data_IF_962701013517
#
_entry.id   IF_962701013517
#
_cell.length_a   1.000
_cell.length_b   1.000
_cell.length_c   1.000
_cell.angle_alpha   90.00
_cell.angle_beta   90.00
_cell.angle_gamma   90.00
#
_symmetry.space_group_name_H-M   'P 1'
#
loop_
_entity.id
_entity.type
_entity.pdbx_description
1 polymer ?
#
# COMPACT_ATOMS: atom_id res chain seq x y z
N UNK A 1 70.50 -8.31 -63.95
CA UNK A 1 70.04 -7.17 -64.08
C UNK A 1 68.11 -6.88 -64.18
N UNK A 2 67.96 -6.63 -62.98
CA UNK A 2 66.53 -6.00 -62.69
C UNK A 2 65.79 -7.21 -62.41
N UNK A 3 64.54 -7.41 -61.40
CA UNK A 3 64.45 -6.80 -60.13
C UNK A 3 62.43 -6.49 -60.28
N UNK A 4 62.03 -6.83 -58.75
CA UNK A 4 60.38 -6.77 -58.99
C UNK A 4 59.69 -7.08 -59.87
N UNK A 5 58.43 -7.05 -59.17
CA UNK A 5 57.92 -7.43 -57.44
C UNK A 5 56.48 -8.05 -57.49
N UNK A 6 56.32 -9.18 -56.56
CA UNK A 6 55.14 -9.40 -56.15
C UNK A 6 54.14 -8.50 -55.58
N UNK A 7 52.57 -8.84 -56.80
CA UNK A 7 51.75 -7.56 -55.98
C UNK A 7 50.56 -8.29 -56.21
N UNK A 8 50.38 -9.03 -54.57
CA UNK A 8 48.68 -9.39 -54.31
C UNK A 8 47.29 -8.60 -54.56
N UNK A 9 47.11 -9.13 -55.91
CA UNK A 9 45.58 -8.33 -56.32
C UNK A 9 44.72 -7.75 -54.86
N UNK A 10 44.56 -7.33 -54.02
CA UNK A 10 43.38 -7.38 -52.96
C UNK A 10 41.88 -7.27 -53.69
N UNK A 11 40.88 -7.84 -53.48
CA UNK A 11 39.76 -7.86 -54.03
C UNK A 11 38.74 -6.90 -53.37
N UNK A 12 39.26 -5.66 -54.08
CA UNK A 12 38.69 -4.48 -53.74
C UNK A 12 36.91 -4.52 -54.77
N UNK A 13 36.31 -5.60 -53.83
CA UNK A 13 34.79 -5.18 -54.16
C UNK A 13 34.48 -4.00 -54.20
N UNK A 14 34.01 -3.13 -55.32
CA UNK A 14 33.80 -1.61 -55.73
C UNK A 14 32.06 -2.05 -55.24
N UNK A 15 32.30 -0.60 -54.26
CA UNK A 15 30.96 -0.78 -53.46
C UNK A 15 29.86 0.04 -54.76
N UNK A 16 29.19 -0.83 -54.86
CA UNK A 16 28.05 -0.58 -56.20
C UNK A 16 27.39 0.36 -56.06
N UNK A 17 27.76 1.16 -56.59
CA UNK A 17 26.41 2.94 -56.60
C UNK A 17 24.81 1.93 -56.65
N UNK A 18 24.61 1.94 -55.49
CA UNK A 18 23.58 1.66 -55.04
C UNK A 18 22.21 2.33 -55.33
N UNK A 19 20.81 1.87 -56.83
CA UNK A 19 20.14 2.65 -57.23
C UNK A 19 19.49 3.49 -56.32
N UNK A 20 19.39 4.43 -57.01
CA UNK A 20 18.73 5.77 -56.33
C UNK A 20 17.91 5.29 -55.60
N UNK A 21 16.65 4.96 -55.67
CA UNK A 21 15.31 4.17 -55.12
C UNK A 21 15.93 3.36 -53.62
N UNK A 22 16.95 2.37 -53.59
CA UNK A 22 17.35 1.40 -52.71
C UNK A 22 18.42 2.65 -51.54
N UNK A 23 18.99 3.92 -52.53
CA UNK A 23 19.67 4.65 -51.48
C UNK A 23 18.39 5.65 -50.39
N UNK A 24 17.44 6.04 -51.08
CA UNK A 24 15.94 6.08 -50.81
C UNK A 24 15.24 5.24 -49.30
N UNK A 25 15.09 4.28 -50.07
CA UNK A 25 14.80 3.31 -48.62
C UNK A 25 15.74 2.90 -47.55
N UNK A 26 17.10 2.81 -47.62
CA UNK A 26 17.94 2.85 -46.80
C UNK A 26 17.87 4.70 -45.65
N UNK A 27 17.68 5.27 -46.48
CA UNK A 27 17.34 6.96 -45.70
C UNK A 27 16.32 7.03 -45.14
N UNK A 28 15.13 6.33 -45.72
CA UNK A 28 13.65 6.24 -45.47
C UNK A 28 13.66 5.41 -43.80
N UNK A 29 14.52 4.09 -43.74
CA UNK A 29 14.43 2.67 -43.34
C UNK A 29 15.18 3.61 -41.44
N UNK A 30 16.18 4.46 -42.09
CA UNK A 30 16.89 5.30 -41.11
C UNK A 30 16.06 6.20 -40.30
N UNK A 31 15.73 7.08 -40.95
CA UNK A 31 14.21 8.51 -40.47
C UNK A 31 13.63 7.66 -39.70
N UNK A 32 13.17 6.41 -39.82
CA UNK A 32 12.21 5.71 -39.19
C UNK A 32 12.66 5.42 -37.76
N UNK A 33 13.59 4.63 -38.23
CA UNK A 33 14.40 4.18 -36.60
C UNK A 33 14.70 5.40 -35.71
N UNK A 34 14.86 6.02 -36.43
CA UNK A 34 15.76 7.55 -35.60
C UNK A 34 14.05 8.49 -35.03
N UNK A 35 13.17 8.21 -35.59
CA UNK A 35 11.62 9.21 -34.85
C UNK A 35 11.27 7.39 -34.28
N UNK A 36 11.13 6.32 -34.43
CA UNK A 36 11.07 5.55 -33.58
C UNK A 36 11.52 5.50 -32.13
N UNK A 37 12.85 5.36 -32.23
CA UNK A 37 13.88 5.67 -31.13
C UNK A 37 13.75 7.15 -30.44
N UNK A 38 13.32 7.97 -31.04
CA UNK A 38 12.93 8.76 -30.25
C UNK A 38 11.80 9.20 -29.87
N UNK A 39 11.06 8.70 -30.25
CA UNK A 39 9.70 8.78 -29.64
C UNK A 39 9.79 7.73 -28.37
N UNK A 40 10.27 6.29 -28.21
CA UNK A 40 10.26 5.64 -27.28
C UNK A 40 11.41 6.29 -26.44
N UNK A 41 12.35 6.84 -26.78
CA UNK A 41 13.28 7.83 -25.86
C UNK A 41 12.48 9.22 -24.83
N UNK A 42 11.65 9.24 -25.64
CA UNK A 42 10.95 10.62 -25.92
C UNK A 42 9.52 10.07 -24.88
N UNK A 43 8.81 9.33 -25.20
CA UNK A 43 7.75 8.58 -24.70
C UNK A 43 8.63 7.71 -23.07
N UNK A 44 9.70 7.03 -22.55
CA UNK A 44 10.35 6.76 -21.54
C UNK A 44 10.58 7.98 -20.54
N UNK A 45 11.15 9.06 -21.07
CA UNK A 45 11.54 10.34 -20.87
C UNK A 45 10.13 11.26 -20.38
N UNK A 46 8.93 10.93 -20.78
CA UNK A 46 7.55 11.93 -20.43
C UNK A 46 6.35 11.02 -20.57
N UNK A 47 6.38 9.75 -20.90
CA UNK A 47 5.06 9.46 -20.47
C UNK A 47 4.91 9.65 -19.05
N UNK A 48 3.79 9.80 -19.02
CA UNK A 48 2.95 10.04 -17.48
C UNK A 48 2.84 8.87 -16.47
N UNK A 49 2.84 7.87 -17.69
CA UNK A 49 2.54 6.64 -16.33
C UNK A 49 3.82 6.17 -15.82
N UNK A 50 5.12 6.28 -16.00
CA UNK A 50 6.55 6.11 -15.15
C UNK A 50 6.73 7.10 -14.43
N UNK A 51 6.29 8.15 -14.22
CA UNK A 51 6.49 9.17 -13.28
C UNK A 51 5.60 8.83 -12.07
N UNK A 52 4.34 8.34 -12.34
CA UNK A 52 3.46 8.08 -11.31
C UNK A 52 3.04 6.67 -10.73
N UNK A 53 4.31 5.68 -10.79
CA UNK A 53 4.43 4.20 -10.20
C UNK A 53 6.02 4.46 -9.54
N UNK A 54 5.85 5.40 -8.68
CA UNK A 54 7.12 5.63 -7.51
C UNK A 54 8.12 5.79 -8.52
N UNK A 55 9.13 6.99 -7.92
CA UNK A 55 10.36 6.86 -8.42
C UNK A 55 11.11 4.88 -7.82
N UNK A 56 12.48 4.72 -8.48
CA UNK A 56 13.00 3.68 -7.52
C UNK A 56 12.91 4.15 -6.10
N UNK A 57 13.15 3.07 -5.07
CA UNK A 57 13.11 3.71 -3.33
C UNK A 57 14.16 4.14 -3.30
N UNK A 58 14.01 5.78 -3.08
CA UNK A 58 15.34 6.29 -2.50
C UNK A 58 16.38 5.90 -1.16
N UNK A 59 15.55 5.12 -0.48
CA UNK A 59 16.12 4.38 0.34
C UNK A 59 15.53 3.46 1.26
N UNK A 60 15.53 1.88 0.81
CA UNK A 60 14.45 1.39 1.14
C UNK A 60 15.02 0.75 2.64
N UNK A 61 14.16 0.83 3.98
CA UNK A 61 14.16 0.57 5.24
C UNK A 61 14.67 -0.88 5.62
N UNK A 62 15.98 -0.72 6.49
CA UNK A 62 16.26 -2.82 6.95
C UNK A 62 14.95 -2.67 8.27
N UNK A 63 14.70 -4.09 8.97
CA UNK A 63 13.91 -3.96 9.72
C UNK A 63 14.20 -3.64 11.29
N UNK A 64 15.62 -3.73 11.51
CA UNK A 64 15.69 -2.90 12.37
C UNK A 64 15.25 -1.29 12.48
N UNK A 65 15.70 -0.38 11.35
CA UNK A 65 15.20 0.61 11.50
C UNK A 65 13.23 1.16 10.90
N UNK A 66 12.95 0.13 10.47
CA UNK A 66 11.54 0.27 10.47
C UNK A 66 10.67 -0.46 12.07
N UNK A 67 11.59 -1.06 12.78
CA UNK A 67 11.09 -1.43 13.90
C UNK A 67 11.24 -0.11 15.16
N UNK A 68 12.10 0.48 15.03
CA UNK A 68 12.48 1.99 15.09
C UNK A 68 11.56 3.14 15.32
N UNK A 69 11.29 3.63 13.92
CA UNK A 69 10.46 4.20 13.24
C UNK A 69 9.12 4.07 13.40
N UNK A 70 8.82 2.19 13.41
CA UNK A 70 7.21 2.41 14.19
C UNK A 70 6.57 2.53 15.61
N UNK A 71 8.09 2.45 16.38
CA UNK A 71 8.05 2.43 17.74
C UNK A 71 8.16 4.28 17.88
N UNK A 72 8.94 5.32 17.56
CA UNK A 72 8.22 6.68 17.24
C UNK A 72 7.07 7.26 16.69
N UNK A 73 6.24 6.60 16.03
CA UNK A 73 4.93 6.95 15.43
C UNK A 73 4.34 6.37 16.44
N UNK A 74 4.53 5.17 16.66
CA UNK A 74 3.33 4.58 17.93
C UNK A 74 3.53 5.62 19.04
N UNK A 75 4.48 6.23 19.26
CA UNK A 75 4.42 7.43 20.37
C UNK A 75 3.88 8.61 20.16
N UNK A 76 3.34 8.67 18.98
CA UNK A 76 2.51 10.07 18.98
C UNK A 76 1.34 9.91 18.80
N UNK A 77 0.90 8.35 18.85
CA UNK A 77 -0.74 8.09 19.63
C UNK A 77 -0.95 8.16 20.83
N UNK A 78 -1.62 9.57 21.14
CA UNK A 78 -1.74 10.24 22.50
C UNK A 78 -3.27 9.79 22.67
N UNK A 79 -3.39 9.38 24.30
CA UNK A 79 -4.68 8.90 24.53
C UNK A 79 -5.59 10.46 25.35
N UNK A 80 -6.70 10.49 24.64
CA UNK A 80 -7.33 11.66 24.73
C UNK A 80 -7.89 11.86 26.06
N UNK A 81 -8.05 11.15 26.87
CA UNK A 81 -8.07 11.79 28.30
C UNK A 81 -7.12 12.32 28.88
N UNK A 82 -6.08 10.71 29.17
CA UNK A 82 -4.75 11.01 30.10
C UNK A 82 -3.53 11.68 29.62
N UNK A 83 -3.65 11.79 28.36
CA UNK A 83 -2.49 12.57 27.44
C UNK A 83 -1.19 11.55 28.01
N UNK A 84 -1.43 10.53 28.07
CA UNK A 84 -0.32 9.28 27.94
C UNK A 84 -0.13 8.99 26.05
N UNK A 85 1.17 8.28 26.27
CA UNK A 85 1.36 7.75 24.07
C UNK A 85 0.83 6.39 24.72
N UNK A 86 0.54 5.98 23.43
CA UNK A 86 0.02 4.48 23.60
C UNK A 86 1.30 3.74 23.76
N UNK A 87 0.84 2.58 24.17
CA UNK A 87 1.37 1.47 25.10
C UNK A 87 0.72 0.55 25.25
N UNK A 88 0.87 -0.75 24.04
CA UNK A 88 0.20 -2.13 24.56
C UNK A 88 1.34 -2.71 23.90
N UNK A 89 1.16 -4.21 24.03
CA UNK A 89 1.76 -5.53 23.42
C UNK A 89 1.11 -6.80 23.67
N UNK A 90 0.88 -7.72 22.85
CA UNK A 90 0.40 -8.68 22.28
C UNK A 90 1.72 -9.44 22.01
N UNK A 91 1.44 -10.96 22.30
CA UNK A 91 2.61 -12.16 21.33
C UNK A 91 2.01 -12.38 19.85
N UNK A 92 0.91 -12.30 19.65
CA UNK A 92 0.31 -12.39 18.89
C UNK A 92 -0.54 -11.45 18.02
N UNK A 93 -1.08 -10.96 16.60
CA UNK A 93 -2.49 -10.22 16.71
C UNK A 93 -2.91 -10.76 14.95
N UNK A 94 -4.42 -10.44 15.23
CA UNK A 94 -4.73 -10.90 13.83
C UNK A 94 -5.16 -9.26 13.05
N UNK A 95 -4.70 -8.89 11.77
CA UNK A 95 -5.07 -7.68 11.70
C UNK A 95 -5.91 -7.97 10.21
N UNK A 96 -7.44 -7.99 10.68
CA UNK A 96 -8.46 -8.24 10.05
C UNK A 96 -8.77 -6.89 9.36
N UNK A 97 -8.28 -6.65 7.61
CA UNK A 97 -9.08 -5.63 6.42
C UNK A 97 -9.89 -5.73 6.32
N UNK A 98 -10.91 -4.86 5.37
CA UNK A 98 -12.47 -4.89 5.15
C UNK A 98 -12.62 -5.43 3.89
N UNK A 99 -11.86 -6.24 3.50
CA UNK A 99 -11.98 -6.65 2.19
C UNK A 99 -13.07 -7.90 1.98
N UNK A 100 -13.89 -7.83 1.09
CA UNK A 100 -14.84 -9.05 0.42
C UNK A 100 -14.05 -10.65 0.63
N UNK A 101 -12.82 -10.63 0.43
CA UNK A 101 -11.95 -11.80 0.28
C UNK A 101 -12.17 -12.52 1.90
N UNK A 102 -12.98 -12.12 2.55
CA UNK A 102 -13.15 -12.98 3.66
C UNK A 102 -14.44 -13.72 3.80
N UNK A 103 -15.07 -13.09 3.06
CA UNK A 103 -16.40 -13.52 2.92
C UNK A 103 -16.39 -15.17 2.54
N UNK A 104 -17.64 -15.86 3.23
CA UNK A 104 -17.63 -17.31 2.90
C UNK A 104 -15.96 -18.24 3.55
N UNK A 105 -15.56 -17.16 4.04
CA UNK A 105 -14.15 -18.12 4.88
C UNK A 105 -14.17 -19.25 5.61
N UNK A 106 -15.30 -18.22 6.62
CA UNK A 106 -15.40 -19.18 7.95
C UNK A 106 -13.87 -18.81 8.87
N UNK A 107 -13.39 -17.58 8.64
CA UNK A 107 -12.49 -17.51 9.15
C UNK A 107 -12.46 -16.95 10.63
N UNK A 108 -13.50 -16.61 11.31
CA UNK A 108 -13.73 -15.50 12.61
C UNK A 108 -13.36 -16.57 13.70
N UNK A 109 -13.08 -17.59 13.65
CA UNK A 109 -12.25 -18.55 14.90
C UNK A 109 -11.32 -18.55 14.73
N UNK A 110 -10.28 -18.97 13.49
CA UNK A 110 -8.98 -18.60 13.48
C UNK A 110 -8.13 -17.13 13.93
N UNK A 111 -9.66 -15.71 13.61
CA UNK A 111 -9.01 -14.63 13.38
C UNK A 111 -8.58 -14.32 15.33
N UNK A 112 -10.32 -14.88 15.89
CA UNK A 112 -10.53 -14.64 17.08
C UNK A 112 -9.43 -15.81 18.51
N UNK A 113 -8.23 -16.30 17.76
CA UNK A 113 -7.57 -17.01 18.67
C UNK A 113 -6.18 -16.10 18.94
N UNK A 114 -6.30 -15.03 18.17
CA UNK A 114 -4.94 -13.96 18.66
C UNK A 114 -5.11 -12.97 19.70
N UNK A 115 -4.25 -12.99 20.77
CA UNK A 115 -4.14 -12.51 21.90
C UNK A 115 -4.70 -11.09 21.48
N UNK A 116 -4.50 -10.14 20.72
CA UNK A 116 -5.23 -9.26 20.04
C UNK A 116 -5.46 -9.17 18.48
N UNK A 117 -6.90 -8.76 18.33
CA UNK A 117 -7.51 -8.52 16.99
C UNK A 117 -7.72 -6.68 16.52
N UNK A 118 -7.06 -6.68 15.45
CA UNK A 118 -7.17 -5.77 15.14
C UNK A 118 -7.91 -4.91 13.97
N UNK A 119 -8.94 -3.94 14.10
CA UNK A 119 -9.67 -3.72 12.99
C UNK A 119 -9.74 -2.63 12.31
N UNK A 120 -10.20 -1.75 11.30
CA UNK A 120 -10.14 -0.76 10.64
C UNK A 120 -11.62 -0.17 10.58
N UNK A 121 -11.63 1.40 10.73
CA UNK A 121 -12.79 2.42 10.98
C UNK A 121 -13.63 1.69 10.81
N UNK A 122 -14.87 2.01 9.82
CA UNK A 122 -16.27 1.47 10.58
C UNK A 122 -16.57 -0.46 10.29
N UNK A 123 -15.75 -1.00 10.00
CA UNK A 123 -15.65 -2.11 9.59
C UNK A 123 -16.50 -2.89 10.65
N UNK A 124 -17.57 -3.89 10.31
CA UNK A 124 -18.16 -4.59 11.94
C UNK A 124 -17.95 -6.00 11.65
N UNK A 125 -18.22 -6.17 12.53
CA UNK A 125 -18.18 -7.69 13.19
C UNK A 125 -19.70 -8.49 13.46
N UNK A 126 -20.87 -7.44 13.54
CA UNK A 126 -21.97 -8.23 14.09
C UNK A 126 -22.64 -8.86 12.47
N UNK A 127 -23.35 -9.27 11.97
CA UNK A 127 -23.56 -10.13 11.24
C UNK A 127 -22.68 -10.61 9.93
N UNK A 128 -21.95 -10.75 10.20
CA UNK A 128 -19.89 -11.23 9.59
C UNK A 128 -19.44 -12.14 10.90
N UNK A 129 -19.81 -12.28 11.51
CA UNK A 129 -18.48 -13.00 12.65
C UNK A 129 -18.44 -14.37 12.41
N UNK A 130 -18.80 -14.86 11.42
CA UNK A 130 -18.78 -16.57 11.40
C UNK A 130 -17.53 -15.70 10.40
N UNK A 131 -17.25 -15.23 9.70
CA UNK A 131 -15.92 -14.89 8.49
C UNK A 131 -15.01 -14.41 9.00
N UNK A 132 -15.10 -13.10 9.72
CA UNK A 132 -14.56 -11.70 10.19
C UNK A 132 -14.42 -12.15 11.76
N UNK A 133 -14.43 -12.60 12.73
CA UNK A 133 -14.63 -13.43 14.18
C UNK A 133 -15.39 -12.18 14.76
N UNK A 134 -15.08 -11.94 16.12
CA UNK A 134 -16.26 -11.25 17.08
C UNK A 134 -15.13 -10.32 17.88
N UNK A 135 -13.70 -10.67 18.24
CA UNK A 135 -13.19 -10.08 19.10
C UNK A 135 -12.30 -8.45 18.52
N UNK A 136 -12.29 -7.62 19.21
CA UNK A 136 -11.43 -6.73 18.77
C UNK A 136 -11.03 -5.44 19.89
N UNK A 137 -9.75 -5.83 19.46
CA UNK A 137 -9.01 -5.10 20.93
C UNK A 137 -8.39 -3.61 20.58
N UNK A 138 -8.33 -3.29 18.88
CA UNK A 138 -7.79 -1.94 18.86
C UNK A 138 -8.15 -1.79 17.31
N UNK A 139 -8.95 -0.87 16.86
CA UNK A 139 -9.85 -0.27 15.73
C UNK A 139 -8.80 1.18 15.84
N UNK A 140 -8.26 1.03 14.20
CA UNK A 140 -7.60 2.26 13.58
C UNK A 140 -8.13 2.62 12.65
N UNK A 141 -8.63 4.23 12.51
CA UNK A 141 -9.71 4.58 12.35
C UNK A 141 -9.12 6.26 11.99
N UNK A 142 -9.21 6.51 10.70
CA UNK A 142 -9.22 8.17 9.99
C UNK A 142 -10.37 8.37 10.66
N UNK A 143 -9.95 9.95 11.15
CA UNK A 143 -11.05 11.15 11.21
C UNK A 143 -12.25 11.13 10.25
N UNK A 144 -12.49 11.03 9.11
CA UNK A 144 -13.01 11.29 7.91
C UNK A 144 -14.13 9.80 8.43
N UNK A 145 -13.80 8.28 8.75
CA UNK A 145 -14.38 7.63 9.18
C UNK A 145 -14.81 7.60 10.73
N UNK A 146 -15.07 8.65 11.54
CA UNK A 146 -15.42 9.00 13.00
C UNK A 146 -16.70 9.18 12.85
N UNK A 147 -17.76 9.77 11.65
CA UNK A 147 -19.48 9.77 11.56
C UNK A 147 -20.16 8.32 11.60
N UNK A 148 -19.18 7.68 11.18
CA UNK A 148 -19.83 6.18 10.91
C UNK A 148 -19.64 5.08 12.07
N UNK A 149 -18.88 5.85 13.12
CA UNK A 149 -18.10 4.62 14.15
C UNK A 149 -19.71 4.65 15.13
N UNK A 150 -20.48 3.84 14.63
CA UNK A 150 -21.92 3.55 15.23
C UNK A 150 -21.31 2.19 16.69
N UNK A 151 -22.77 1.84 17.39
CA UNK A 151 -22.72 1.02 18.70
C UNK A 151 -22.52 -0.05 17.75
N UNK A 152 -22.88 -0.90 17.06
CA UNK A 152 -22.30 -2.13 16.04
C UNK A 152 -21.17 -2.12 16.32
N UNK A 153 -20.08 -1.19 16.43
CA UNK A 153 -18.97 -1.16 15.99
C UNK A 153 -17.76 -0.85 17.38
N UNK A 154 -18.81 -0.72 18.26
CA UNK A 154 -17.78 0.25 20.00
C UNK A 154 -18.68 -0.74 20.98
N UNK A 155 -19.58 -1.03 21.11
CA UNK A 155 -20.40 -1.46 22.35
C UNK A 155 -20.85 -2.75 22.06
N UNK A 156 -21.48 -3.19 22.91
CA UNK A 156 -22.24 -4.95 22.77
C UNK A 156 -21.50 -6.11 22.35
N UNK A 157 -21.96 -6.46 21.12
CA UNK A 157 -21.11 -7.74 20.15
C UNK A 157 -20.52 -7.39 19.26
N UNK A 158 -20.21 -5.90 19.27
CA UNK A 158 -19.07 -4.93 18.35
C UNK A 158 -18.09 -4.63 19.06
N UNK A 159 -18.29 -4.68 20.55
CA UNK A 159 -17.13 -4.30 21.68
C UNK A 159 -15.86 -4.14 20.78
N UNK A 160 -15.53 -2.77 21.28
CA UNK A 160 -13.65 -2.65 20.60
C UNK A 160 -13.19 -1.98 22.06
N UNK A 161 -12.15 -2.21 22.61
CA UNK A 161 -11.44 -1.87 24.04
C UNK A 161 -10.84 -0.53 23.82
N UNK A 162 -9.74 -0.31 22.37
CA UNK A 162 -9.22 0.85 22.13
C UNK A 162 -9.28 1.22 20.86
N UNK A 163 -9.79 2.38 20.12
CA UNK A 163 -9.76 3.09 19.40
C UNK A 163 -8.19 4.65 19.11
N UNK A 164 -8.10 3.82 17.62
CA UNK A 164 -6.81 4.65 17.57
C UNK A 164 -7.10 5.16 16.19
N UNK A 165 -7.06 7.14 16.42
CA UNK A 165 -7.71 7.97 15.24
C UNK A 165 -6.41 8.42 14.99
N UNK A 166 -6.28 8.85 13.11
CA UNK A 166 -5.10 9.77 13.03
C UNK A 166 -5.87 10.82 11.72
N UNK A 167 -5.22 11.84 11.65
CA UNK A 167 -5.84 12.85 10.84
C UNK A 167 -6.46 14.00 11.95
N UNK A 168 -6.33 14.14 13.27
CA UNK A 168 -6.83 14.57 13.91
C UNK A 168 -6.38 15.63 14.07
N UNK A 169 -4.77 15.72 13.80
CA UNK A 169 -4.28 16.94 14.06
C UNK A 169 -3.60 17.91 12.92
N UNK A 170 -4.17 17.27 11.96
CA UNK A 170 -3.57 18.13 10.82
C UNK A 170 -4.13 19.55 10.13
N UNK A 171 -3.12 20.17 10.18
CA UNK A 171 -3.78 21.61 9.95
C UNK A 171 -4.47 22.37 9.03
N UNK A 172 -4.69 21.13 8.19
CA UNK A 172 -5.56 21.91 6.68
C UNK A 172 -7.21 21.20 7.41
N UNK A 173 -7.52 20.35 8.48
CA UNK A 173 -8.84 20.31 8.55
C UNK A 173 -8.94 19.83 10.30
N UNK A 174 -7.90 20.44 11.52
CA UNK A 174 -8.19 19.87 12.64
C UNK A 174 -9.55 20.59 13.01
N UNK A 175 -9.95 21.43 12.50
CA UNK A 175 -11.15 21.98 13.57
C UNK A 175 -12.30 20.81 12.97
N UNK A 176 -12.30 20.61 12.23
CA UNK A 176 -13.15 19.58 11.38
C UNK A 176 -13.11 18.39 12.27
N UNK A 177 -11.95 18.05 12.17
CA UNK A 177 -11.45 16.49 12.72
C UNK A 177 -11.69 16.87 14.10
N UNK A 178 -11.38 17.52 14.84
CA UNK A 178 -11.67 17.39 16.56
C UNK A 178 -13.03 18.02 16.63
N UNK A 179 -13.74 18.55 16.07
CA UNK A 179 -15.47 18.61 16.42
C UNK A 179 -15.86 17.06 16.18
N UNK A 180 -15.68 16.16 15.11
CA UNK A 180 -15.91 15.02 14.72
C UNK A 180 -15.67 14.03 15.90
N UNK A 181 -13.98 14.06 16.66
CA UNK A 181 -13.55 13.30 17.72
C UNK A 181 -14.57 13.61 18.93
N UNK A 182 -15.11 14.76 19.11
CA UNK A 182 -15.37 15.46 20.39
C UNK A 182 -16.91 14.55 19.86
N UNK A 183 -17.54 14.82 19.17
CA UNK A 183 -19.27 14.19 18.77
C UNK A 183 -18.95 12.61 19.29
N UNK A 184 -18.02 12.03 18.96
CA UNK A 184 -17.66 10.22 19.33
C UNK A 184 -17.53 10.20 20.77
N UNK A 185 -16.57 10.90 21.17
CA UNK A 185 -16.14 11.08 22.58
C UNK A 185 -17.43 11.02 23.83
N UNK A 186 -18.39 12.02 23.40
CA UNK A 186 -19.42 12.56 24.24
C UNK A 186 -20.21 11.03 23.83
N UNK A 187 -20.73 10.27 22.82
CA UNK A 187 -21.56 9.66 22.39
C UNK A 187 -21.33 8.11 23.69
N UNK A 188 -19.79 7.93 23.66
CA UNK A 188 -19.25 6.93 24.28
C UNK A 188 -18.65 7.04 25.48
N UNK A 189 -19.34 8.20 26.26
CA UNK A 189 -18.31 8.96 27.50
C UNK A 189 -18.66 7.79 28.74
N UNK A 190 -19.66 6.69 28.89
CA UNK A 190 -19.85 5.73 30.08
C UNK A 190 -19.34 4.69 29.32
N UNK A 191 -19.26 4.42 28.47
CA UNK A 191 -18.28 2.91 28.05
C UNK A 191 -16.77 2.90 28.61
N UNK A 192 -16.27 1.86 28.91
CA UNK A 192 -15.08 1.74 28.56
C UNK A 192 -13.70 1.75 27.87
N UNK A 193 -13.89 2.69 26.86
CA UNK A 193 -13.54 2.74 25.77
C UNK A 193 -12.26 3.71 25.61
N UNK A 194 -11.12 3.35 25.10
CA UNK A 194 -9.75 4.31 25.58
C UNK A 194 -9.45 4.75 24.12
N UNK A 195 -10.00 5.92 23.97
CA UNK A 195 -9.42 6.47 22.72
C UNK A 195 -7.79 7.31 22.74
N UNK A 196 -7.31 7.31 21.28
CA UNK A 196 -5.80 8.12 21.11
C UNK A 196 -6.08 8.81 19.62
N UNK A 197 -5.59 9.95 19.43
CA UNK A 197 -5.32 10.58 18.48
C UNK A 197 -3.83 10.84 18.61
N UNK A 198 -3.65 10.27 17.18
CA UNK A 198 -2.18 10.71 16.15
C UNK A 198 -2.06 12.07 16.24
N UNK A 199 -0.85 12.19 16.99
CA UNK A 199 -0.23 14.22 16.79
C UNK A 199 -0.01 14.15 14.61
N UNK A 200 0.23 15.49 14.74
CA UNK A 200 0.97 15.71 13.40
C UNK A 200 1.85 15.17 13.00
N UNK A 201 3.11 15.46 14.14
CA UNK A 201 4.59 14.62 13.67
C UNK A 201 4.12 13.47 13.36
N UNK A 202 3.38 12.51 13.99
CA UNK A 202 3.41 11.03 13.92
C UNK A 202 2.45 11.18 12.24
N UNK A 203 2.14 11.73 11.70
CA UNK A 203 1.56 11.64 10.31
C UNK A 203 2.16 12.08 9.22
N UNK A 204 3.49 12.95 9.63
CA UNK A 204 4.03 13.17 8.93
C UNK A 204 5.67 12.25 8.87
N UNK A 205 5.52 11.62 9.88
CA UNK A 205 6.68 10.50 9.85
C UNK A 205 6.25 9.35 8.83
N UNK A 206 5.08 8.57 8.93
CA UNK A 206 3.98 8.01 8.39
C UNK A 206 4.41 8.76 7.00
N UNK A 207 3.75 9.78 6.27
CA UNK A 207 3.93 10.30 5.02
C UNK A 207 5.31 9.84 4.59
N UNK A 208 6.58 10.53 5.47
CA UNK A 208 7.94 10.50 4.90
C UNK A 208 8.46 9.14 4.93
N UNK A 209 8.27 8.18 5.59
CA UNK A 209 8.31 6.72 5.67
C UNK A 209 7.57 5.89 4.13
N UNK A 210 6.50 6.54 3.21
CA UNK A 210 5.67 6.39 2.62
C UNK A 210 6.72 6.66 1.28
N UNK A 211 6.83 7.96 1.48
CA UNK A 211 7.30 8.30 0.10
C UNK A 211 8.89 8.27 -0.08
N UNK A 212 9.80 7.75 1.06
CA UNK A 212 11.30 7.10 0.95
C UNK A 212 10.92 5.57 0.25
N UNK A 213 10.31 4.59 0.85
CA UNK A 213 10.32 3.63 0.53
C UNK A 213 9.66 3.28 -0.97
N UNK A 214 8.66 3.84 -1.44
CA UNK A 214 7.83 3.75 -2.51
C UNK A 214 8.53 4.93 -3.85
N UNK A 215 9.62 5.63 -3.25
CA UNK A 215 9.76 6.72 -3.98
C UNK A 215 8.45 7.66 -4.86
N UNK A 216 7.35 7.92 -4.49
CA UNK A 216 6.17 8.13 -4.59
C UNK A 216 6.03 10.07 -3.62
N UNK A 217 6.42 10.77 -4.49
CA UNK A 217 5.91 12.25 -3.74
C UNK A 217 4.42 12.65 -4.33
N UNK A 218 3.87 12.49 -2.92
CA UNK A 218 2.70 12.51 -2.16
C UNK A 218 1.64 13.78 -2.74
N UNK A 219 2.61 14.95 -2.67
CA UNK A 219 2.06 16.16 -2.90
C UNK A 219 2.04 16.41 -4.87
N UNK A 220 3.02 15.96 -5.56
CA UNK A 220 3.00 15.86 -6.91
C UNK A 220 1.59 14.86 -7.53
N UNK A 221 1.97 14.04 -6.79
CA UNK A 221 0.77 12.60 -6.93
C UNK A 221 -0.40 12.91 -6.48
N UNK A 222 -0.89 13.87 -5.93
CA UNK A 222 -1.78 13.89 -5.31
C UNK A 222 -2.10 12.75 -4.32
N UNK A 223 -1.25 12.11 -3.62
CA UNK A 223 -1.27 10.85 -3.06
C UNK A 223 -1.83 10.50 -1.60
N UNK A 224 -2.87 9.82 -1.11
CA UNK A 224 -2.91 9.89 0.16
C UNK A 224 -2.87 7.85 0.89
N UNK A 225 -2.01 7.99 1.91
CA UNK A 225 -1.63 7.27 2.52
C UNK A 225 -3.18 6.19 3.14
N UNK A 226 -3.22 5.15 3.07
CA UNK A 226 -4.48 4.70 3.55
C UNK A 226 -4.24 4.12 5.28
N UNK A 227 -5.43 3.90 5.79
CA UNK A 227 -5.44 3.37 7.28
C UNK A 227 -4.91 2.00 7.35
N UNK A 228 -4.58 1.34 6.65
CA UNK A 228 -3.77 -0.05 6.25
C UNK A 228 -2.47 0.01 6.79
N UNK A 229 -1.37 1.59 6.19
CA UNK A 229 -0.58 1.56 6.76
C UNK A 229 -0.17 2.35 8.36
N UNK A 230 -1.21 2.58 8.36
CA UNK A 230 -1.13 3.26 10.07
C UNK A 230 -1.21 1.85 10.85
N UNK A 231 -2.43 1.07 10.69
CA UNK A 231 -2.53 -0.42 11.00
C UNK A 231 -1.47 -1.10 11.26
N UNK A 232 -0.72 -1.35 9.98
CA UNK A 232 0.51 -2.18 9.73
C UNK A 232 1.89 -1.73 10.62
N UNK A 233 1.82 -0.14 10.73
CA UNK A 233 2.97 -0.13 11.66
C UNK A 233 2.64 0.11 13.05
N UNK A 234 1.08 0.64 13.49
CA UNK A 234 0.61 0.01 14.77
C UNK A 234 1.41 -1.66 15.16
N UNK A 235 0.54 -2.13 14.56
CA UNK A 235 0.68 -3.93 14.47
C UNK A 235 2.14 -3.97 14.85
N UNK A 236 3.02 -3.44 14.23
CA UNK A 236 4.70 -4.27 13.87
C UNK A 236 5.50 -3.91 15.24
N UNK A 237 4.60 -2.42 16.08
CA UNK A 237 5.20 -1.78 17.07
C UNK A 237 4.56 -2.92 18.32
N UNK A 238 2.82 -2.97 17.81
CA UNK A 238 1.97 -4.34 19.07
C UNK A 238 2.24 -5.29 19.40
N UNK A 239 2.76 -6.31 18.23
CA UNK A 239 2.92 -7.59 18.35
C UNK A 239 4.28 -8.42 18.12
N UNK A 240 4.20 -9.57 18.62
CA UNK A 240 5.50 -10.17 18.26
C UNK A 240 5.38 -10.99 16.85
N UNK A 241 4.33 -11.55 16.87
CA UNK A 241 4.20 -12.01 15.62
C UNK A 241 2.45 -11.46 14.98
N UNK A 242 2.40 -11.30 13.21
CA UNK A 242 1.21 -11.11 12.83
C UNK A 242 0.63 -12.28 11.96
N UNK A 243 -0.60 -11.97 11.86
CA UNK A 243 -1.14 -12.52 10.81
C UNK A 243 -2.43 -11.60 10.08
N UNK A 244 -2.37 -11.24 8.92
CA UNK A 244 -3.29 -10.72 8.04
C UNK A 244 -4.29 -11.38 7.50
N UNK A 245 -5.30 -10.69 7.68
CA UNK A 245 -6.61 -10.99 6.86
C UNK A 245 -7.23 -10.49 6.23
N UNK A 246 -7.96 -11.53 4.98
CA UNK A 246 -8.32 -10.77 3.80
C UNK A 246 -7.70 -9.61 3.05
N UNK A 247 -6.79 -9.53 3.26
CA UNK A 247 -5.66 -8.80 1.75
C UNK A 247 -5.53 -9.55 0.53
N UNK A 248 -5.88 -9.56 -0.55
CA UNK A 248 -5.44 -9.44 -1.65
C UNK A 248 -4.07 -9.26 -1.77
N UNK A 249 -3.08 -9.54 -2.63
CA UNK A 249 -1.84 -9.27 -2.83
C UNK A 249 -1.55 -7.97 -4.09
N UNK A 250 -0.68 -7.76 -4.71
CA UNK A 250 -0.77 -6.82 -5.18
C UNK A 250 -0.69 -7.51 -7.00
N UNK A 251 -0.64 -8.40 -7.17
CA UNK A 251 -0.68 -9.13 -8.49
C UNK A 251 -1.90 -9.67 -8.00
N UNK A 252 -2.91 -10.31 -7.31
CA UNK A 252 -3.97 -10.83 -7.57
C UNK A 252 -4.68 -10.22 -8.76
N UNK A 253 -5.35 -8.73 -9.00
CA UNK A 253 -5.99 -8.29 -10.11
C UNK A 253 -6.08 -8.84 -11.42
N UNK A 254 -4.08 -9.01 -11.46
CA UNK A 254 -3.55 -9.23 -12.73
C UNK A 254 -3.70 -10.78 -13.37
N UNK A 255 -3.74 -11.53 -12.14
CA UNK A 255 -3.96 -12.81 -11.86
C UNK A 255 -5.54 -12.89 -12.00
N UNK A 256 -6.35 -12.51 -12.09
CA UNK A 256 -7.82 -12.91 -11.75
C UNK A 256 -8.87 -11.47 -12.16
N UNK A 257 -8.79 -11.24 -13.55
CA UNK A 257 -9.21 -10.01 -13.90
C UNK A 257 -10.83 -10.26 -13.84
N UNK A 258 -11.52 -11.16 -13.83
CA UNK A 258 -12.69 -11.41 -13.90
C UNK A 258 -13.36 -11.51 -12.66
N UNK A 259 -12.25 -11.52 -10.91
CA UNK A 259 -12.67 -11.16 -9.90
C UNK A 259 -13.63 -10.21 -9.57
N UNK A 260 -14.80 -11.11 -9.27
CA UNK A 260 -15.98 -10.19 -8.41
C UNK A 260 -16.53 -9.92 -7.31
N UNK A 261 -15.36 -10.14 -6.44
CA UNK A 261 -15.13 -10.11 -5.00
C UNK A 261 -15.47 -8.44 -4.43
N UNK A 262 -16.46 -8.21 -4.12
CA UNK A 262 -16.61 -6.52 -3.39
C UNK A 262 -15.20 -6.16 -2.32
N UNK A 263 -15.21 -4.80 -2.51
CA UNK A 263 -14.15 -3.42 -1.92
C UNK A 263 -14.55 -4.23 -0.59
N UNK A 264 -15.62 -4.51 0.04
CA UNK A 264 -16.12 -4.29 1.15
C UNK A 264 -16.29 -5.62 1.67
N UNK A 265 -16.33 -6.69 2.54
CA UNK A 265 -17.51 -7.54 3.18
C UNK A 265 -18.46 -7.11 3.41
N UNK A 266 -18.50 -6.33 3.91
CA UNK A 266 -20.03 -5.41 4.54
C UNK A 266 -20.38 -4.09 3.57
N UNK A 267 -21.70 -3.89 3.53
CA UNK A 267 -22.70 -3.03 2.90
C UNK A 267 -22.10 -3.28 1.32
N UNK A 268 -22.86 -2.45 0.61
CA UNK A 268 -22.70 -2.06 -0.64
C UNK A 268 -21.13 -1.58 -0.70
N UNK A 269 -20.49 -2.38 -2.27
CA UNK A 269 -19.02 -1.52 -2.41
C UNK A 269 -18.95 -1.68 -4.01
N UNK A 270 -18.30 -1.37 -4.82
CA UNK A 270 -17.99 -1.68 -6.17
C UNK A 270 -16.78 -2.74 -5.77
N UNK A 271 -16.56 -3.61 -6.95
CA UNK A 271 -15.19 -4.59 -6.92
C UNK A 271 -13.68 -4.42 -6.22
N UNK A 272 -13.67 -4.61 -5.72
CA UNK A 272 -12.11 -4.83 -4.85
C UNK A 272 -10.82 -4.54 -6.37
N UNK A 273 -10.79 -4.99 -7.39
CA UNK A 273 -9.97 -4.77 -8.62
C UNK A 273 -10.17 -3.50 -9.07
N UNK A 274 -11.71 -3.26 -9.14
CA UNK A 274 -12.12 -2.03 -10.16
C UNK A 274 -11.68 -1.18 -9.30
N UNK A 275 -11.70 -1.01 -7.61
CA UNK A 275 -11.19 0.34 -6.73
C UNK A 275 -9.98 0.77 -6.65
N UNK A 276 -8.71 -1.25 -6.85
CA UNK A 276 -7.65 -0.77 -7.11
C UNK A 276 -7.16 -0.11 -8.26
N UNK A 277 -7.95 -0.59 -9.20
CA UNK A 277 -7.44 -0.03 -10.55
C UNK A 277 -7.74 1.57 -10.87
N UNK A 278 -9.19 2.60 -10.24
CA UNK A 278 -9.30 3.90 -10.44
C UNK A 278 -8.55 4.36 -9.13
N UNK A 279 -8.37 3.64 -8.40
CA UNK A 279 -7.07 4.35 -7.26
C UNK A 279 -5.83 4.22 -7.56
N UNK A 280 -5.50 3.38 -8.22
CA UNK A 280 -3.85 3.57 -8.49
C UNK A 280 -3.85 4.69 -9.93
N UNK A 281 -4.74 4.60 -10.55
CA UNK A 281 -4.55 5.61 -12.11
C UNK A 281 -5.35 7.09 -11.84
N UNK A 282 -5.80 7.42 -10.95
CA UNK A 282 -6.42 8.23 -10.79
C UNK A 282 -5.77 9.46 -10.21
N UNK A 283 -5.61 10.57 -10.69
CA UNK A 283 -5.03 11.81 -10.36
C UNK A 283 -5.31 13.66 -10.27
N UNK A 284 -6.68 13.09 -10.92
CA UNK A 284 -7.21 14.49 -10.36
C UNK A 284 -7.99 14.58 -8.87
N UNK A 285 -8.52 13.88 -8.59
CA UNK A 285 -9.20 14.11 -7.43
C UNK A 285 -8.74 13.61 -5.76
N UNK A 286 -7.34 13.10 -5.91
CA UNK A 286 -5.94 12.61 -5.03
C UNK A 286 -6.67 10.93 -4.73
N UNK A 287 -6.17 10.44 -4.13
CA UNK A 287 -6.32 8.71 -4.75
C UNK A 287 -5.63 7.74 -3.33
N UNK A 288 -5.95 7.12 -3.16
CA UNK A 288 -4.62 5.81 -2.53
C UNK A 288 -3.96 5.20 -3.17
N UNK A 289 -2.76 4.94 -3.16
CA UNK A 289 -2.00 3.76 -3.89
C UNK A 289 -2.32 2.76 -3.53
N UNK A 290 -3.43 1.43 -3.60
CA UNK A 290 -3.79 0.46 -3.08
C UNK A 290 -2.46 -0.53 -2.95
N UNK A 291 -2.10 -0.79 -4.66
CA UNK A 291 -1.39 -1.88 -5.05
C UNK A 291 0.47 -1.55 -4.39
N UNK A 292 0.57 0.23 -4.41
CA UNK A 292 2.18 0.27 -3.83
C UNK A 292 2.29 0.33 -2.74
N UNK A 293 1.05 0.43 -1.99
CA UNK A 293 1.48 -0.08 -0.22
C UNK A 293 0.90 -1.25 0.20
N UNK A 294 0.75 -2.73 -0.78
CA UNK A 294 1.44 -3.83 -0.93
C UNK A 294 2.54 -4.19 -0.91
N UNK A 295 2.87 -3.79 -2.18
CA UNK A 295 4.30 -3.91 -1.98
C UNK A 295 5.42 -3.74 -1.07
N UNK A 296 4.99 -2.73 -0.45
CA UNK A 296 5.88 -2.45 0.80
C UNK A 296 5.08 -3.33 2.23
N UNK A 297 4.22 -3.55 1.99
CA UNK A 297 3.76 -4.81 3.22
C UNK A 297 4.69 -6.37 2.54
N UNK A 298 4.36 -6.62 1.78
CA UNK A 298 5.52 -7.61 1.08
C UNK A 298 6.53 -7.26 1.79
N UNK A 299 7.70 -6.62 1.17
CA UNK A 299 8.88 -6.01 1.67
C UNK A 299 8.91 -6.53 3.02
N UNK A 300 8.21 -5.35 4.17
CA UNK A 300 8.15 -6.11 5.53
C UNK A 300 8.10 -7.25 5.87
N UNK A 301 6.97 -8.11 5.10
CA UNK A 301 6.49 -9.66 5.37
C UNK A 301 7.82 -10.44 5.27
N UNK A 302 8.87 -9.91 4.63
CA UNK A 302 9.87 -10.77 4.17
C UNK A 302 11.55 -10.52 5.24
N UNK A 303 10.89 -9.11 6.13
CA UNK A 303 11.91 -8.87 7.43
C UNK A 303 10.90 -9.06 8.27
N UNK A 304 9.90 -9.14 8.88
CA UNK A 304 9.46 -9.43 10.23
C UNK A 304 8.46 -10.74 10.17
N UNK A 305 8.14 -11.42 11.48
CA UNK A 305 6.92 -12.16 10.92
C UNK A 305 5.68 -11.82 10.87
N UNK A 306 5.10 -11.74 9.62
CA UNK A 306 4.14 -11.10 8.76
C UNK A 306 2.97 -12.14 7.73
N UNK A 307 2.31 -12.63 8.44
CA UNK A 307 1.62 -13.60 7.42
C UNK A 307 0.14 -13.12 6.97
N UNK A 308 0.21 -13.57 5.66
CA UNK A 308 -1.28 -13.13 4.97
C UNK A 308 -2.21 -14.56 4.58
N UNK A 309 -3.37 -14.57 5.36
CA UNK A 309 -4.41 -15.47 5.21
C UNK A 309 -5.51 -14.77 4.35
N UNK A 310 -6.43 -15.49 3.53
CA UNK A 310 -7.48 -15.46 3.01
C UNK A 310 -7.54 -14.15 2.45
N UNK A 311 -6.74 -14.17 0.93
CA UNK A 311 -5.67 -14.92 0.31
C UNK A 311 -4.70 -15.08 1.08
N UNK A 312 -3.41 -16.60 1.00
CA UNK A 312 -2.41 -17.03 0.88
C UNK A 312 -1.67 -16.07 0.55
N UNK A 313 -0.25 -15.39 1.12
CA UNK A 313 0.46 -14.27 -0.38
C UNK A 313 1.98 -15.12 -0.28
N UNK A 314 2.01 -15.84 -1.85
CA UNK A 314 3.63 -16.18 -2.16
C UNK A 314 4.96 -15.37 -1.88
N UNK A 315 5.56 -15.34 -0.97
CA UNK A 315 6.38 -14.21 -0.70
C UNK A 315 7.68 -14.55 -1.33
N UNK A 316 8.07 -15.73 -1.43
CA UNK A 316 9.60 -16.08 -2.60
C UNK A 316 9.43 -15.89 -3.94
N UNK A 317 8.38 -15.26 -4.84
CA UNK A 317 8.28 -14.65 -6.19
C UNK A 317 9.19 -13.36 -6.30
N UNK A 318 9.69 -12.73 -5.06
CA UNK A 318 10.68 -11.48 -5.20
C UNK A 318 12.27 -11.80 -5.80
N UNK A 319 12.47 -13.40 -5.65
CA UNK A 319 13.98 -13.64 -5.84
C UNK A 319 13.76 -13.57 -7.87
N UNK A 320 12.88 -14.00 -8.47
CA UNK A 320 12.73 -14.17 -9.85
C UNK A 320 13.01 -12.94 -10.53
N UNK A 321 12.60 -11.86 -10.14
CA UNK A 321 12.25 -10.50 -10.76
C UNK A 321 13.86 -9.21 -10.10
N UNK A 322 14.65 -10.02 -9.73
CA UNK A 322 16.11 -9.15 -9.17
C UNK A 322 17.49 -10.08 -9.32
N UNK A 323 16.96 -11.25 -9.94
CA UNK A 323 18.41 -11.88 -11.41
C UNK A 323 19.63 -11.84 -10.67
N UNK A 324 19.36 -12.45 -8.77
CA UNK A 324 20.31 -13.01 -7.90
C UNK A 324 19.79 -14.40 -7.73
N UNK A 325 20.39 -15.30 -8.92
CA UNK A 325 20.79 -16.70 -8.59
C UNK A 325 21.77 -17.25 -7.70
#
# INVERSE_FOLDING_TARGET
MSGHDQQASVCCVKVMTLPKWMKYLLLYSVIIMLLVTFYISWDNLHSPSKRLLGTHPKQPLGGSKLLELAREITKDYIRVDSKESFHHHCNNCSVVVSSGQLLDKAAGREIDQSACVIRMNDAPTVGYSVDVGRKSTLRVVCFKSLPFLKGANLIGRGKTDMVAVWGTENPHHKGRATYMLRQVLKAYERDPIQFYSMKNEGETKVAELFEDELGIDRVKTNTWVSTGVFTMLLAIQMCDSITVFGMADENHCKLHPDSRIPYHYYGRSMLECEMYRQHQEEFELGSHRFLSEKTLFRRWANMLDIRFRYPHWNLTQLNAANGQA
#
